data_IF_389221431270
#
_entry.id   IF_389221431270
#
_cell.length_a   1.000
_cell.length_b   1.000
_cell.length_c   1.000
_cell.angle_alpha   90.00
_cell.angle_beta   90.00
_cell.angle_gamma   90.00
#
_symmetry.space_group_name_H-M   'P 1'
#
loop_
_entity.id
_entity.type
_entity.pdbx_description
1 polymer ?
#
# COMPACT_ATOMS: atom_id res chain seq x y z
N UNK A 1 27.89 47.43 4.27
CA UNK A 1 28.61 46.45 5.29
C UNK A 1 27.34 45.69 5.59
N UNK A 2 28.20 44.92 6.50
CA UNK A 2 27.60 42.92 6.28
C UNK A 2 26.93 42.35 5.96
N UNK A 3 27.94 41.28 4.66
CA UNK A 3 27.09 40.16 4.16
C UNK A 3 26.50 39.29 5.13
N UNK A 4 25.41 38.94 4.98
CA UNK A 4 24.66 37.86 5.35
C UNK A 4 25.36 36.51 4.50
N UNK A 5 25.95 35.50 4.16
CA UNK A 5 26.10 34.33 3.60
C UNK A 5 25.29 33.79 3.23
N UNK A 6 25.13 33.35 1.62
CA UNK A 6 24.03 32.21 1.00
C UNK A 6 24.72 30.93 1.69
N UNK A 7 23.30 30.42 1.90
CA UNK A 7 23.91 29.17 2.57
C UNK A 7 24.58 28.43 1.18
N UNK A 8 25.78 27.95 1.46
CA UNK A 8 26.28 26.74 0.30
C UNK A 8 25.68 25.80 0.22
N UNK A 9 25.81 25.16 -0.85
CA UNK A 9 25.37 24.19 -1.52
C UNK A 9 24.66 22.98 0.12
N UNK A 10 23.44 22.35 -0.52
CA UNK A 10 22.53 21.47 -0.75
C UNK A 10 21.82 20.94 -1.40
N UNK A 11 22.60 20.39 -2.54
CA UNK A 11 21.99 19.05 -3.82
C UNK A 11 20.91 18.30 -3.16
N UNK A 12 19.96 18.11 -3.25
CA UNK A 12 19.22 17.41 -3.26
C UNK A 12 17.63 17.76 -2.98
N UNK A 13 16.90 17.84 -4.27
CA UNK A 13 15.37 17.32 -4.57
C UNK A 13 14.74 18.95 -4.29
N UNK A 14 13.61 18.61 -5.31
CA UNK A 14 13.07 20.19 -5.85
C UNK A 14 12.35 20.76 -4.70
N UNK A 15 12.33 21.74 -4.89
CA UNK A 15 11.50 22.86 -3.77
C UNK A 15 10.20 23.58 -4.88
N UNK A 16 9.05 23.30 -4.82
CA UNK A 16 8.00 24.47 -4.74
C UNK A 16 7.50 25.18 -3.54
N UNK A 17 8.19 26.32 -3.67
CA UNK A 17 7.43 27.38 -2.92
C UNK A 17 6.08 28.03 -3.02
N UNK A 18 5.18 27.69 -2.55
CA UNK A 18 3.76 28.68 -2.43
C UNK A 18 4.31 29.84 -1.18
N UNK A 19 4.45 30.82 -1.45
CA UNK A 19 3.93 32.00 -0.67
C UNK A 19 5.18 31.79 0.48
N UNK A 20 6.61 31.53 0.20
CA UNK A 20 7.48 31.72 1.06
C UNK A 20 7.98 31.07 2.70
N UNK A 21 6.56 29.90 2.36
CA UNK A 21 6.57 29.17 3.32
C UNK A 21 6.92 27.62 3.19
N UNK A 22 8.29 27.52 3.95
CA UNK A 22 9.11 26.05 3.87
C UNK A 22 8.17 25.03 3.89
N UNK A 23 7.31 24.23 3.11
CA UNK A 23 7.56 23.44 3.28
C UNK A 23 7.90 22.00 2.63
N UNK A 24 8.32 21.92 4.30
CA UNK A 24 8.95 20.26 4.32
C UNK A 24 7.68 19.08 4.48
N UNK A 25 6.85 19.14 3.30
CA UNK A 25 6.20 18.03 3.42
C UNK A 25 6.61 16.21 3.80
N UNK A 26 6.20 16.87 5.32
CA UNK A 26 6.35 14.96 5.81
C UNK A 26 5.61 13.64 5.15
N UNK A 27 4.63 13.84 4.05
CA UNK A 27 3.93 12.97 3.65
C UNK A 27 4.53 13.28 1.86
N UNK A 28 5.62 13.90 1.80
CA UNK A 28 6.43 13.67 0.76
C UNK A 28 6.95 12.16 0.57
N UNK A 29 7.49 11.66 -0.70
CA UNK A 29 7.83 10.34 -0.70
C UNK A 29 9.26 10.31 -0.98
N UNK A 30 9.76 11.46 -1.21
CA UNK A 30 11.30 11.51 -1.92
C UNK A 30 12.59 10.15 -0.51
N UNK A 31 12.09 10.49 1.01
CA UNK A 31 12.98 9.46 1.40
C UNK A 31 11.94 8.71 2.58
N UNK A 32 11.19 8.10 2.23
CA UNK A 32 9.68 7.27 3.01
C UNK A 32 10.53 5.97 2.90
N UNK A 33 10.73 5.17 3.34
CA UNK A 33 11.28 3.95 3.19
C UNK A 33 10.09 2.75 3.02
N UNK A 34 9.04 3.29 3.86
CA UNK A 34 7.74 2.63 3.71
C UNK A 34 7.33 2.21 2.48
N UNK A 35 7.22 3.62 1.99
CA UNK A 35 6.94 4.39 0.21
C UNK A 35 7.43 3.47 -0.53
N UNK A 36 8.57 3.70 -0.31
CA UNK A 36 9.93 2.83 -1.38
C UNK A 36 9.88 1.73 -1.51
N UNK A 37 9.89 0.66 -0.46
CA UNK A 37 9.48 -0.80 -0.30
C UNK A 37 8.69 -1.28 -0.70
N UNK A 38 6.99 -0.44 -1.20
CA UNK A 38 6.37 -0.74 -2.18
C UNK A 38 6.16 -1.08 -3.53
N UNK A 39 7.26 0.24 -3.90
CA UNK A 39 7.44 0.85 -5.20
C UNK A 39 7.35 -0.36 -6.13
N UNK A 40 8.33 -1.66 -5.73
CA UNK A 40 8.34 -3.21 -7.16
C UNK A 40 6.74 -3.25 -7.08
N UNK A 41 5.83 -3.77 -5.43
CA UNK A 41 4.78 -4.44 -6.22
C UNK A 41 3.84 -4.01 -6.84
N UNK A 42 3.75 -1.95 -6.49
CA UNK A 42 2.86 -1.21 -6.99
C UNK A 42 3.21 -1.24 -8.86
N UNK A 43 4.56 -1.22 -9.05
CA UNK A 43 5.10 -1.39 -10.64
C UNK A 43 4.48 -2.59 -10.93
N UNK A 44 4.40 -4.04 -10.08
CA UNK A 44 4.18 -5.30 -10.78
C UNK A 44 2.14 -5.40 -11.30
N UNK A 45 1.75 -4.47 -9.72
CA UNK A 45 0.20 -4.26 -9.90
C UNK A 45 0.15 -3.61 -11.42
N UNK A 46 0.44 -2.53 -11.41
CA UNK A 46 0.00 -1.56 -12.36
C UNK A 46 0.84 -1.70 -13.91
N UNK A 47 1.55 -2.22 -14.17
CA UNK A 47 2.37 -2.65 -15.55
C UNK A 47 2.31 -3.85 -16.27
N UNK A 48 2.21 -4.96 -15.09
CA UNK A 48 1.59 -6.57 -15.64
C UNK A 48 -0.42 -6.52 -15.15
N UNK A 49 -0.35 -5.77 -14.76
CA UNK A 49 -1.70 -6.26 -14.05
C UNK A 49 -2.26 -7.40 -13.14
N UNK A 50 -1.28 -7.45 -12.25
CA UNK A 50 -1.33 -8.32 -11.37
C UNK A 50 -2.86 -8.19 -10.37
N UNK A 51 -3.39 -6.93 -10.67
CA UNK A 51 -4.64 -7.01 -9.80
C UNK A 51 -5.58 -6.48 -11.28
N UNK A 52 -6.78 -7.41 -11.80
CA UNK A 52 -7.30 -7.06 -12.85
C UNK A 52 -8.23 -6.09 -12.01
N UNK A 53 -8.75 -4.54 -13.31
CA UNK A 53 -9.91 -4.01 -13.12
C UNK A 53 -11.18 -4.33 -12.70
N UNK A 54 -11.82 -3.64 -12.91
CA UNK A 54 -13.46 -3.94 -12.67
C UNK A 54 -14.08 -4.42 -13.93
N UNK A 55 -14.77 -5.34 -13.55
CA UNK A 55 -15.44 -6.31 -14.53
C UNK A 55 -16.78 -5.26 -15.03
N UNK A 56 -17.63 -4.77 -13.56
CA UNK A 56 -18.68 -3.68 -14.52
C UNK A 56 -17.81 -2.36 -14.97
N UNK A 57 -18.60 -1.49 -15.68
CA UNK A 57 -18.37 -0.49 -15.83
C UNK A 57 -19.44 0.33 -15.01
N UNK A 58 -18.67 1.76 -14.57
CA UNK A 58 -19.66 2.98 -13.79
C UNK A 58 -19.97 4.06 -14.69
N UNK A 59 -20.69 4.62 -14.75
CA UNK A 59 -20.90 5.84 -15.82
C UNK A 59 -21.83 6.74 -14.41
N UNK A 60 -20.71 7.85 -14.46
CA UNK A 60 -21.24 9.18 -13.06
C UNK A 60 -21.36 9.85 -13.77
N UNK A 61 -23.05 10.62 -14.49
CA UNK A 61 -23.58 11.67 -14.91
C UNK A 61 -23.61 12.68 -14.38
N UNK A 62 -22.81 13.27 -14.89
CA UNK A 62 -23.00 14.80 -14.76
C UNK A 62 -24.32 15.79 -14.96
N UNK A 63 -25.16 16.38 -14.30
CA UNK A 63 -26.22 16.78 -14.38
C UNK A 63 -26.00 17.72 -15.82
N UNK A 64 -27.03 17.65 -16.82
CA UNK A 64 -26.75 17.92 -17.85
C UNK A 64 -27.47 19.84 -17.80
N UNK A 65 -28.07 20.00 -16.30
CA UNK A 65 -28.21 21.56 -15.99
C UNK A 65 -27.17 22.39 -15.53
N UNK A 66 -26.61 21.67 -14.61
CA UNK A 66 -25.72 22.29 -13.57
C UNK A 66 -24.87 23.25 -14.47
N UNK A 67 -24.46 24.40 -14.80
CA UNK A 67 -23.64 25.25 -14.98
C UNK A 67 -22.36 25.26 -14.53
N UNK A 68 -22.02 24.69 -13.33
CA UNK A 68 -20.61 24.47 -12.86
C UNK A 68 -20.18 23.38 -12.73
N UNK A 69 -21.10 22.26 -13.86
CA UNK A 69 -19.79 21.47 -14.49
C UNK A 69 -18.60 21.20 -14.34
N UNK A 70 -18.15 22.05 -15.10
CA UNK A 70 -16.66 22.48 -15.43
C UNK A 70 -15.77 22.89 -14.16
N UNK A 71 -16.14 23.15 -13.62
CA UNK A 71 -15.14 23.59 -12.11
C UNK A 71 -15.64 22.76 -11.02
N UNK A 72 -16.91 21.71 -11.12
CA UNK A 72 -16.98 20.53 -9.76
C UNK A 72 -15.22 20.56 -9.77
N UNK A 73 -14.83 19.85 -7.98
CA UNK A 73 -14.13 19.24 -8.01
C UNK A 73 -14.29 17.80 -7.75
N UNK A 74 -13.21 17.31 -7.33
CA UNK A 74 -13.52 15.35 -7.25
C UNK A 74 -14.70 15.24 -5.61
N UNK A 75 -14.08 16.41 -4.76
CA UNK A 75 -15.07 16.18 -3.40
C UNK A 75 -16.40 17.04 -3.34
N UNK A 76 -16.59 17.47 -4.51
CA UNK A 76 -18.20 18.29 -5.24
C UNK A 76 -19.11 16.61 -5.82
N UNK A 77 -18.18 15.59 -6.06
CA UNK A 77 -18.77 14.38 -6.55
C UNK A 77 -19.06 13.41 -5.68
N UNK A 78 -20.12 12.93 -5.18
CA UNK A 78 -20.54 12.39 -4.05
C UNK A 78 -20.30 10.62 -4.53
N UNK A 79 -20.88 10.51 -5.86
CA UNK A 79 -20.93 9.16 -6.47
C UNK A 79 -19.20 8.81 -6.99
N UNK A 80 -18.32 9.75 -7.02
CA UNK A 80 -16.56 9.51 -7.04
C UNK A 80 -16.30 9.00 -5.67
N UNK A 81 -17.00 8.82 -4.52
CA UNK A 81 -16.74 8.06 -3.06
C UNK A 81 -16.49 7.07 -3.05
N UNK A 82 -15.59 5.96 -3.39
CA UNK A 82 -15.31 4.79 -3.12
C UNK A 82 -15.67 3.76 -4.67
N UNK A 83 -16.61 4.19 -5.66
CA UNK A 83 -16.68 3.82 -6.52
C UNK A 83 -15.75 3.45 -7.75
N UNK A 84 -14.56 3.80 -7.40
CA UNK A 84 -13.38 3.51 -8.08
C UNK A 84 -12.83 2.39 -7.94
N UNK A 85 -12.58 1.86 -6.48
CA UNK A 85 -12.18 0.72 -5.90
C UNK A 85 -12.70 -0.38 -6.20
N UNK A 86 -14.38 -0.36 -7.03
CA UNK A 86 -15.55 -1.23 -6.61
C UNK A 86 -15.70 -1.60 -8.55
N UNK A 87 -15.24 -0.74 -9.16
CA UNK A 87 -15.77 -0.94 -10.77
C UNK A 87 -14.72 -0.26 -11.58
N UNK A 88 -14.85 -0.39 -13.10
CA UNK A 88 -14.10 1.09 -13.77
C UNK A 88 -15.50 2.00 -14.15
N UNK A 89 -14.66 2.99 -13.45
CA UNK A 89 -15.60 4.36 -13.39
C UNK A 89 -14.86 5.14 -14.83
N UNK A 90 -16.42 5.94 -15.19
CA UNK A 90 -16.20 7.06 -16.50
C UNK A 90 -16.95 8.13 -16.11
N UNK A 91 -16.46 9.11 -16.34
CA UNK A 91 -17.59 10.11 -16.40
C UNK A 91 -18.61 10.60 -17.68
N UNK A 92 -19.99 10.98 -17.42
CA UNK A 92 -21.01 10.98 -18.62
C UNK A 92 -21.18 12.19 -18.47
N UNK A 93 -20.55 12.88 -19.33
CA UNK A 93 -20.69 14.44 -19.56
C UNK A 93 -21.53 15.29 -20.01
N UNK A 94 -22.31 16.47 -19.78
CA UNK A 94 -23.56 16.79 -20.12
C UNK A 94 -23.92 16.92 -22.00
N UNK A 95 -25.01 16.13 -22.23
CA UNK A 95 -25.27 15.92 -23.81
C UNK A 95 -24.73 14.27 -24.28
N UNK A 96 -23.75 14.05 -22.88
CA UNK A 96 -23.38 12.42 -23.58
C UNK A 96 -24.43 11.67 -23.29
N UNK A 97 -24.40 10.21 -24.46
CA UNK A 97 -24.89 8.79 -23.79
C UNK A 97 -23.61 7.92 -23.31
N UNK A 98 -24.12 7.24 -21.66
CA UNK A 98 -23.49 6.34 -21.96
C UNK A 98 -24.13 4.61 -22.16
N UNK A 99 -23.25 3.84 -22.15
CA UNK A 99 -23.52 2.18 -22.53
C UNK A 99 -23.00 1.75 -21.32
N UNK A 100 -22.48 2.25 -20.14
CA UNK A 100 -22.45 1.65 -18.74
C UNK A 100 -23.33 0.82 -18.21
N UNK A 101 -22.48 -0.52 -18.01
CA UNK A 101 -23.36 -0.97 -17.01
C UNK A 101 -23.95 -0.50 -16.06
N UNK A 102 -23.88 0.57 -15.05
CA UNK A 102 -24.42 1.37 -13.85
C UNK A 102 -24.16 2.73 -14.54
N UNK A 103 -25.39 3.52 -14.20
CA UNK A 103 -25.15 4.81 -14.86
C UNK A 103 -26.14 5.37 -13.02
N UNK A 104 -24.87 6.52 -12.68
CA UNK A 104 -25.32 7.02 -11.20
C UNK A 104 -25.42 8.78 -11.30
N UNK A 105 -25.98 9.24 -10.82
CA UNK A 105 -26.10 10.64 -10.52
C UNK A 105 -24.76 11.28 -9.81
N UNK A 106 -24.23 12.72 -10.16
CA UNK A 106 -23.01 12.52 -9.46
C UNK A 106 -23.21 12.94 -8.11
N UNK A 107 -24.19 13.20 -7.44
CA UNK A 107 -24.78 13.77 -6.06
C UNK A 107 -25.36 12.21 -5.43
N UNK A 108 -25.08 11.35 -6.14
CA UNK A 108 -25.60 9.73 -5.58
C UNK A 108 -24.36 9.52 -4.69
N UNK A 109 -23.94 9.10 -3.69
CA UNK A 109 -23.02 7.99 -3.39
C UNK A 109 -23.65 6.55 -3.57
N UNK A 110 -22.36 5.83 -4.24
CA UNK A 110 -23.19 3.98 -4.41
C UNK A 110 -22.47 3.31 -3.17
N UNK A 111 -21.44 3.94 -2.88
CA UNK A 111 -21.27 3.11 -1.05
C UNK A 111 -21.61 4.51 -0.56
N UNK A 112 -22.34 4.10 0.53
CA UNK A 112 -22.19 5.21 1.59
C UNK A 112 -20.98 4.80 2.81
N UNK A 113 -20.67 5.83 3.37
CA UNK A 113 -19.60 6.32 4.70
C UNK A 113 -20.32 4.93 5.57
N UNK A 114 -21.56 5.02 5.64
CA UNK A 114 -22.02 3.87 6.83
C UNK A 114 -22.08 2.41 6.53
N UNK A 115 -21.46 2.21 5.22
CA UNK A 115 -20.99 0.76 4.66
C UNK A 115 -20.15 0.26 5.47
N UNK A 116 -18.98 1.11 5.72
CA UNK A 116 -17.87 1.01 6.61
C UNK A 116 -17.18 0.24 6.22
N UNK A 117 -17.37 -0.43 4.78
CA UNK A 117 -16.14 -1.37 3.85
C UNK A 117 -16.76 -1.33 2.35
N UNK A 118 -15.98 -1.85 1.80
CA UNK A 118 -15.53 -1.99 -0.10
C UNK A 118 -15.30 -3.91 -0.43
N UNK A 119 -15.75 -4.22 -1.08
CA UNK A 119 -15.21 -4.72 -1.98
C UNK A 119 -15.48 -5.06 -3.69
N UNK A 120 -14.12 -5.18 -4.25
CA UNK A 120 -14.11 -5.26 -5.70
C UNK A 120 -15.34 -6.25 -6.12
N UNK A 121 -15.80 -5.66 -7.18
CA UNK A 121 -16.16 -6.60 -8.47
C UNK A 121 -15.44 -7.65 -9.08
N UNK A 122 -14.49 -7.57 -9.11
CA UNK A 122 -13.61 -9.11 -8.86
C UNK A 122 -12.93 -9.43 -7.56
N UNK A 123 -13.66 -9.34 -6.88
CA UNK A 123 -13.06 -9.74 -5.26
C UNK A 123 -11.74 -9.90 -4.87
N UNK A 124 -11.31 -9.39 -5.78
CA UNK A 124 -9.67 -8.93 -5.61
C UNK A 124 -8.77 -7.91 -4.72
N UNK A 125 -9.88 -6.95 -4.34
CA UNK A 125 -9.62 -5.60 -3.08
C UNK A 125 -10.87 -6.22 -2.76
N UNK A 126 -10.20 -5.68 -0.93
CA UNK A 126 -11.56 -5.15 0.02
C UNK A 126 -10.61 -4.42 0.82
N UNK A 127 -11.23 -3.63 1.38
CA UNK A 127 -10.73 -2.56 2.65
C UNK A 127 -12.38 -2.22 3.79
N UNK A 128 -12.17 -2.59 4.66
CA UNK A 128 -12.96 -1.25 5.76
C UNK A 128 -12.46 -0.11 6.69
N UNK A 129 -13.03 0.78 7.06
CA UNK A 129 -12.81 1.94 7.57
C UNK A 129 -13.32 1.76 8.41
N UNK A 130 -14.14 0.76 9.34
CA UNK A 130 -14.68 0.54 10.15
C UNK A 130 -13.28 -0.34 11.19
N UNK A 131 -13.05 -1.02 10.69
CA UNK A 131 -11.59 -2.03 10.75
C UNK A 131 -10.12 -1.32 10.87
N UNK A 132 -10.70 -0.44 9.88
CA UNK A 132 -9.19 0.41 9.64
C UNK A 132 -8.15 -0.71 9.20
N UNK A 133 -8.69 -1.88 7.88
CA UNK A 133 -7.72 -2.59 7.57
C UNK A 133 -8.31 -3.47 5.88
N UNK A 134 -7.22 -3.91 5.19
CA UNK A 134 -7.65 -3.93 3.86
C UNK A 134 -6.68 -5.21 3.70
N UNK A 135 -7.13 -5.45 2.12
CA UNK A 135 -6.23 -6.70 1.05
C UNK A 135 -6.43 -6.51 0.28
N UNK A 136 -5.68 -6.89 -0.74
CA UNK A 136 -5.39 -7.20 -1.95
C UNK A 136 -4.85 -8.80 -2.35
N UNK A 137 -6.33 -9.70 -2.97
CA UNK A 137 -5.98 -10.81 -2.98
C UNK A 137 -6.08 -11.37 -4.65
N UNK A 138 -5.16 -11.09 -5.11
CA UNK A 138 -4.97 -11.97 -6.88
C UNK A 138 -4.12 -13.20 -6.66
N UNK A 139 -3.88 -13.62 -8.05
CA UNK A 139 -3.24 -14.93 -8.21
C UNK A 139 -1.76 -14.56 -8.28
N UNK A 140 -1.23 -13.36 -8.45
CA UNK A 140 0.29 -13.03 -8.56
C UNK A 140 0.57 -11.93 -7.36
N UNK A 141 -0.56 -11.30 -7.01
CA UNK A 141 -0.45 -10.11 -6.09
C UNK A 141 -1.00 -10.50 -4.81
N UNK A 142 -0.96 -10.75 -3.34
CA UNK A 142 -0.93 -10.28 -2.45
C UNK A 142 -0.84 -9.56 -0.95
N UNK A 143 -1.50 -8.99 -0.64
CA UNK A 143 -1.22 -7.67 0.22
C UNK A 143 -2.06 -7.35 1.27
N UNK A 144 -1.64 -7.31 2.54
CA UNK A 144 -2.52 -7.20 3.87
C UNK A 144 -2.06 -6.15 4.25
N UNK A 145 -2.64 -5.06 4.48
CA UNK A 145 -2.68 -3.54 5.09
C UNK A 145 -3.38 -2.95 6.22
N UNK A 146 -3.27 -2.07 7.05
CA UNK A 146 -3.70 -1.56 8.05
C UNK A 146 -3.67 -2.55 9.56
N UNK A 147 -4.60 -1.53 10.76
CA UNK A 147 -4.36 -2.44 11.90
C UNK A 147 -4.41 -3.91 12.58
N UNK A 148 -3.80 -5.01 11.75
CA UNK A 148 -3.99 -6.22 11.55
C UNK A 148 -3.67 -6.49 13.03
N UNK A 149 -2.85 -6.00 14.07
CA UNK A 149 -1.61 -6.73 15.27
C UNK A 149 -3.12 -6.93 16.34
N UNK A 150 -4.53 -6.77 16.34
CA UNK A 150 -5.00 -7.10 17.35
C UNK A 150 -6.44 -7.82 16.20
N UNK A 151 -6.39 -8.28 14.93
CA UNK A 151 -7.52 -9.01 14.48
C UNK A 151 -7.09 -10.42 14.45
N UNK A 152 -8.07 -11.04 14.39
CA UNK A 152 -7.86 -12.73 14.10
C UNK A 152 -6.60 -13.01 12.66
N UNK A 153 -6.06 -14.01 12.15
CA UNK A 153 -5.17 -14.56 11.53
C UNK A 153 -6.12 -14.24 9.74
N UNK A 154 -5.34 -13.39 8.81
CA UNK A 154 -6.23 -13.00 7.56
C UNK A 154 -5.85 -14.34 6.83
N UNK A 155 -7.09 -14.63 5.96
CA UNK A 155 -6.92 -15.88 5.31
C UNK A 155 -6.93 -15.47 3.62
N UNK A 156 -6.14 -15.51 3.18
CA UNK A 156 -6.15 -15.21 1.59
C UNK A 156 -6.31 -16.26 0.89
N UNK A 157 -6.28 -16.04 -0.35
CA UNK A 157 -5.99 -17.97 -0.77
C UNK A 157 -4.83 -18.35 -1.32
N UNK A 158 -4.61 -18.92 -0.65
CA UNK A 158 -2.83 -19.79 -0.59
C UNK A 158 -2.29 -18.83 0.70
N UNK A 159 -2.81 -18.32 1.24
CA UNK A 159 -1.88 -17.41 2.11
C UNK A 159 -2.66 -16.96 3.66
N UNK A 160 -2.14 -17.42 4.57
CA UNK A 160 -2.58 -17.34 5.73
C UNK A 160 -0.86 -16.34 6.67
N UNK A 161 -1.69 -15.20 6.99
CA UNK A 161 -0.91 -14.30 7.97
C UNK A 161 -1.20 -13.95 9.50
N UNK A 162 -0.74 -14.12 9.94
CA UNK A 162 -1.26 -14.15 11.87
C UNK A 162 0.12 -12.81 12.05
N UNK A 163 -0.37 -11.67 12.29
CA UNK A 163 0.39 -10.27 12.37
C UNK A 163 0.28 -10.23 13.39
N UNK A 164 1.30 -9.73 14.24
CA UNK A 164 1.66 -9.59 15.56
C UNK A 164 1.84 -7.83 15.78
N UNK A 165 2.22 -7.36 14.81
CA UNK A 165 2.98 -5.70 14.77
C UNK A 165 1.52 -5.24 14.86
N UNK A 166 0.87 -3.77 15.21
CA UNK A 166 -0.46 -3.67 15.52
C UNK A 166 -0.73 -3.09 14.21
N UNK A 167 0.25 -2.05 13.13
CA UNK A 167 -0.08 -1.53 11.70
C UNK A 167 1.14 -2.18 11.15
N UNK A 168 0.72 -2.53 10.07
CA UNK A 168 1.72 -3.74 9.22
C UNK A 168 0.89 -3.17 7.23
N UNK A 169 1.68 -2.90 6.77
CA UNK A 169 1.66 -3.34 5.36
C UNK A 169 2.69 -4.40 5.20
N UNK A 170 2.48 -5.72 4.34
CA UNK A 170 2.70 -7.33 4.50
C UNK A 170 2.05 -7.29 2.57
N UNK A 171 3.42 -7.30 1.93
CA UNK A 171 3.28 -7.43 0.32
C UNK A 171 4.14 -8.86 -0.19
N UNK A 172 2.99 -9.67 -0.68
CA UNK A 172 4.33 -10.41 -1.72
C UNK A 172 3.45 -10.46 -2.90
N UNK A 173 4.19 -10.74 -4.40
CA UNK A 173 4.39 -10.55 -5.29
C UNK A 173 5.41 -11.35 -6.12
N UNK A 174 4.40 -12.07 -7.05
CA UNK A 174 5.83 -12.99 -7.88
C UNK A 174 6.55 -12.25 -8.74
N UNK A 175 7.88 -12.60 -8.63
CA UNK A 175 8.61 -11.82 -9.95
C UNK A 175 8.63 -12.93 -11.08
N UNK A 176 8.13 -13.85 -11.04
CA UNK A 176 8.16 -14.33 -12.52
C UNK A 176 6.59 -14.30 -13.52
N UNK A 177 6.59 -14.71 -14.33
CA UNK A 177 5.18 -14.57 -15.62
C UNK A 177 4.17 -16.08 -14.51
N UNK A 178 4.74 -16.66 -13.46
CA UNK A 178 3.72 -17.99 -12.65
C UNK A 178 2.44 -17.13 -11.75
N UNK A 179 1.62 -17.79 -11.28
CA UNK A 179 1.12 -17.26 -10.05
C UNK A 179 1.93 -17.71 -8.57
N UNK A 180 2.00 -17.08 -7.40
CA UNK A 180 2.40 -17.08 -6.51
C UNK A 180 2.55 -18.50 -6.15
N UNK A 181 1.35 -18.85 -6.04
CA UNK A 181 1.19 -20.32 -5.71
C UNK A 181 2.53 -21.52 -6.45
N UNK A 182 2.88 -21.07 -7.63
CA UNK A 182 3.79 -21.78 -8.67
C UNK A 182 4.96 -21.09 -8.94
N UNK A 183 5.29 -19.95 -8.55
CA UNK A 183 6.26 -19.26 -8.75
C UNK A 183 7.65 -19.22 -7.71
N UNK A 184 8.84 -19.53 -8.34
CA UNK A 184 10.38 -19.65 -7.92
C UNK A 184 10.72 -18.90 -7.31
N UNK A 185 10.12 -17.49 -7.57
CA UNK A 185 10.47 -16.32 -7.26
C UNK A 185 9.43 -15.30 -6.91
N UNK A 186 9.74 -15.30 -5.04
CA UNK A 186 8.26 -14.47 -4.76
C UNK A 186 9.35 -13.25 -3.99
N UNK A 187 8.77 -11.80 -4.26
CA UNK A 187 9.16 -10.58 -3.62
C UNK A 187 8.36 -10.60 -2.24
N UNK A 188 8.58 -10.36 -1.32
CA UNK A 188 7.60 -9.84 0.03
C UNK A 188 8.55 -8.92 0.90
N UNK A 189 7.46 -7.90 1.06
CA UNK A 189 8.24 -6.52 1.38
C UNK A 189 7.36 -6.46 2.63
N UNK A 190 7.56 -6.23 4.14
CA UNK A 190 6.64 -6.02 4.66
C UNK A 190 7.38 -4.78 5.64
N UNK A 191 6.66 -3.73 5.96
CA UNK A 191 6.64 -2.21 5.97
C UNK A 191 5.48 -1.56 7.15
N UNK A 192 6.37 -0.93 7.98
CA UNK A 192 5.49 -0.73 9.54
C UNK A 192 5.74 1.07 9.47
N UNK A 193 5.59 1.38 10.88
CA UNK A 193 5.76 2.88 10.93
C UNK A 193 7.63 2.59 11.02
N UNK A 194 7.51 4.58 9.95
CA UNK A 194 8.84 4.97 9.88
C UNK A 194 8.97 6.35 10.56
N UNK A 195 10.01 6.63 11.08
CA UNK A 195 10.04 7.75 11.93
C UNK A 195 11.53 8.18 11.91
N UNK A 196 12.11 9.37 11.49
CA UNK A 196 13.46 10.18 12.69
C UNK A 196 13.59 9.79 13.71
N UNK A 197 14.85 9.54 14.48
CA UNK A 197 15.22 8.71 15.48
C UNK A 197 14.70 9.81 16.62
N UNK A 198 14.33 9.89 17.72
CA UNK A 198 13.90 10.61 18.85
C UNK A 198 12.77 11.70 17.83
N UNK A 199 12.13 11.11 17.18
CA UNK A 199 10.76 12.29 16.46
C UNK A 199 10.03 12.39 17.63
N UNK A 200 9.14 13.56 17.88
CA UNK A 200 8.50 13.19 18.57
C UNK A 200 6.72 14.28 18.17
N UNK A 201 5.57 13.69 18.73
CA UNK A 201 4.37 13.87 18.18
C UNK A 201 3.62 14.13 19.27
N UNK A 202 1.94 14.81 19.18
CA UNK A 202 0.72 15.19 20.31
C UNK A 202 0.50 13.35 20.27
N UNK A 203 -0.48 13.35 21.30
CA UNK A 203 -0.85 12.04 21.93
C UNK A 203 -2.07 11.66 20.85
N UNK A 204 -2.23 12.20 19.71
CA UNK A 204 -3.03 10.97 18.33
C UNK A 204 -2.18 11.63 17.47
N UNK A 205 -0.79 11.39 17.40
CA UNK A 205 0.29 11.03 16.04
C UNK A 205 -0.64 11.84 15.16
N UNK A 206 -1.26 13.45 15.10
CA UNK A 206 -1.43 13.99 14.02
C UNK A 206 -0.89 15.44 13.98
N UNK A 207 0.44 15.47 14.77
CA UNK A 207 1.35 16.66 14.40
C UNK A 207 2.72 16.38 15.30
N UNK A 208 3.85 16.60 14.34
CA UNK A 208 5.06 16.60 15.10
C UNK A 208 5.16 17.70 15.51
N UNK A 209 5.64 17.24 16.88
CA UNK A 209 6.43 18.54 17.58
C UNK A 209 7.73 18.43 17.57
N UNK A 210 8.81 17.35 17.31
CA UNK A 210 9.93 17.21 17.36
C UNK A 210 10.25 16.14 15.84
N UNK A 211 10.91 16.97 14.88
CA UNK A 211 11.57 16.28 13.84
C UNK A 211 12.92 14.86 14.41
N UNK A 212 13.02 15.38 14.89
CA UNK A 212 13.88 13.85 15.34
C UNK A 212 15.52 14.45 14.98
N UNK A 213 16.13 12.89 14.57
CA UNK A 213 17.55 13.02 13.72
C UNK A 213 17.60 12.35 12.52
N UNK A 214 18.09 12.52 11.68
CA UNK A 214 18.54 10.74 11.30
C UNK A 214 19.66 9.89 12.46
N UNK A 215 19.68 8.43 12.10
CA UNK A 215 18.50 8.25 10.57
C UNK A 215 16.99 7.92 11.08
N UNK A 216 16.57 7.61 9.82
CA UNK A 216 14.87 6.58 9.92
C UNK A 216 15.16 5.83 10.58
N UNK A 217 14.39 5.64 11.58
CA UNK A 217 13.88 4.16 11.79
C UNK A 217 12.73 3.72 11.50
N UNK A 218 12.84 2.59 11.09
CA UNK A 218 11.69 1.71 10.62
C UNK A 218 11.39 0.64 11.78
N UNK A 219 10.35 0.59 11.66
CA UNK A 219 9.43 -0.45 12.71
C UNK A 219 9.41 -2.11 12.47
N UNK A 220 10.00 -2.85 12.72
CA UNK A 220 10.43 -4.38 12.71
C UNK A 220 8.82 -4.93 12.50
N UNK A 221 8.15 -5.76 11.14
CA UNK A 221 7.02 -6.22 11.07
C UNK A 221 7.25 -7.61 11.58
N UNK A 222 6.40 -7.90 12.90
CA UNK A 222 6.40 -9.39 13.71
C UNK A 222 5.32 -10.13 12.90
N UNK A 223 5.14 -11.25 12.08
CA UNK A 223 4.29 -12.09 11.58
C UNK A 223 4.86 -13.52 11.11
N UNK A 224 4.04 -14.34 11.76
CA UNK A 224 3.83 -15.76 11.02
C UNK A 224 3.26 -15.98 9.74
N UNK A 225 3.53 -16.73 8.60
CA UNK A 225 3.19 -16.77 7.28
C UNK A 225 2.93 -18.28 6.94
N UNK A 226 1.72 -18.34 6.59
CA UNK A 226 1.69 -19.52 5.87
C UNK A 226 1.78 -19.88 4.76
N UNK A 227 2.00 -20.10 3.53
CA UNK A 227 2.14 -19.93 2.42
C UNK A 227 1.78 -21.23 1.26
N UNK A 228 0.81 -21.40 0.57
CA UNK A 228 0.79 -22.80 -0.39
C UNK A 228 1.41 -22.40 -1.28
N UNK A 229 2.65 -23.45 -1.97
CA UNK A 229 3.23 -23.49 -3.28
C UNK A 229 3.50 -25.08 -2.81
N UNK A 230 3.09 -25.06 -4.52
CA UNK A 230 3.70 -26.29 -5.58
C UNK A 230 5.34 -26.21 -5.25
N UNK A 231 5.74 -25.32 -5.33
CA UNK A 231 7.37 -25.46 -5.66
C UNK A 231 8.04 -26.15 -3.75
N UNK A 232 8.73 -27.40 -4.30
CA UNK A 232 8.86 -27.91 -3.53
C UNK A 232 10.14 -27.15 -2.63
N UNK A 233 11.05 -27.13 -1.75
CA UNK A 233 12.19 -26.47 -0.83
C UNK A 233 12.44 -25.01 -1.25
N UNK A 234 11.54 -24.20 -1.51
CA UNK A 234 11.53 -22.79 -1.08
C UNK A 234 12.37 -22.48 -0.07
N UNK A 235 13.23 -20.98 -0.28
CA UNK A 235 14.22 -20.40 0.71
C UNK A 235 13.92 -18.85 0.94
N UNK A 236 13.45 -18.79 2.03
CA UNK A 236 12.88 -17.16 2.38
C UNK A 236 14.46 -16.78 3.38
N UNK A 237 14.66 -15.70 2.15
CA UNK A 237 16.08 -15.17 2.26
C UNK A 237 15.75 -13.14 2.81
N UNK A 238 16.56 -13.01 3.91
CA UNK A 238 16.60 -11.45 4.03
C UNK A 238 17.75 -10.81 3.41
N UNK A 239 17.14 -9.48 2.82
CA UNK A 239 17.74 -8.77 1.72
C UNK A 239 18.09 -7.71 2.88
N UNK A 240 19.52 -7.78 2.57
CA UNK A 240 20.00 -6.13 2.95
C UNK A 240 19.78 -4.82 2.60
N UNK A 241 20.11 -3.76 3.00
CA UNK A 241 20.41 -2.69 2.47
C UNK A 241 20.89 -2.05 1.43
N UNK A 242 21.55 -3.23 0.69
CA UNK A 242 22.38 -3.12 -0.42
C UNK A 242 21.56 -4.10 -1.22
N UNK A 243 20.63 -4.71 -1.04
CA UNK A 243 19.60 -5.42 -2.13
C UNK A 243 20.21 -6.85 -2.41
N UNK A 244 21.09 -7.19 -1.77
CA UNK A 244 21.49 -8.61 -1.46
C UNK A 244 21.39 -9.62 -0.45
N UNK A 245 20.94 -11.06 -0.96
CA UNK A 245 20.84 -11.79 0.28
C UNK A 245 21.86 -12.40 1.22
N UNK A 246 20.84 -11.75 2.09
CA UNK A 246 22.01 -11.79 3.61
C UNK A 246 21.95 -13.39 4.39
N UNK A 247 20.62 -13.89 5.07
CA UNK A 247 20.84 -14.95 5.60
C UNK A 247 19.29 -15.38 4.96
N UNK A 248 19.01 -16.69 5.27
CA UNK A 248 17.93 -17.49 5.11
C UNK A 248 17.37 -16.86 6.56
N UNK A 249 15.59 -17.49 6.23
CA UNK A 249 15.17 -17.67 7.70
C UNK A 249 15.00 -19.08 7.77
N UNK A 250 14.57 -19.54 8.75
CA UNK A 250 14.25 -21.11 9.33
C UNK A 250 12.72 -20.87 8.67
N UNK A 251 12.79 -22.09 8.32
CA UNK A 251 11.23 -22.26 6.94
C UNK A 251 10.99 -23.86 7.17
N UNK A 252 9.71 -23.93 7.36
CA UNK A 252 9.18 -25.72 7.49
C UNK A 252 8.53 -25.80 6.63
N UNK A 253 8.77 -26.52 5.51
CA UNK A 253 7.56 -27.09 4.30
C UNK A 253 6.90 -28.15 4.51
N UNK A 254 5.69 -28.41 4.84
CA UNK A 254 4.62 -29.54 5.06
C UNK A 254 3.21 -29.69 4.21
N UNK A 255 3.42 -30.47 3.75
CA UNK A 255 1.99 -31.09 2.64
C UNK A 255 1.80 -29.54 1.69
N UNK A 256 2.42 -29.21 0.84
CA UNK A 256 1.98 -27.80 0.13
C UNK A 256 2.04 -26.73 0.93
N UNK A 257 2.23 -26.63 2.09
CA UNK A 257 2.89 -25.42 2.66
C UNK A 257 3.59 -24.93 3.08
N UNK A 258 4.35 -23.53 2.67
CA UNK A 258 5.85 -22.68 3.54
C UNK A 258 5.30 -22.58 4.75
N UNK A 259 5.84 -22.86 6.05
CA UNK A 259 5.72 -21.74 6.70
C UNK A 259 7.13 -21.63 7.43
N UNK A 260 6.89 -19.70 8.07
CA UNK A 260 8.09 -19.05 8.57
C UNK A 260 7.52 -17.68 9.55
N UNK A 261 8.46 -17.09 9.63
CA UNK A 261 7.95 -16.01 10.80
C UNK A 261 9.16 -14.85 10.11
N UNK A 262 8.77 -13.35 9.87
CA UNK A 262 9.00 -12.17 10.13
C UNK A 262 9.21 -11.56 11.29
N UNK A 263 9.79 -10.99 11.80
CA UNK A 263 10.46 -9.97 12.39
C UNK A 263 11.75 -9.38 12.87
N UNK A 264 12.12 -9.45 14.04
CA UNK A 264 13.42 -8.76 14.54
C UNK A 264 14.33 -9.58 14.39
N UNK A 265 15.22 -9.83 13.98
CA UNK A 265 16.76 -10.34 13.67
C UNK A 265 17.80 -10.56 14.60
N UNK A 266 18.70 -11.54 15.29
CA UNK A 266 19.96 -11.38 15.71
C UNK A 266 20.43 -10.18 15.58
N UNK A 267 21.32 -10.10 16.41
CA UNK A 267 22.51 -9.00 16.61
C UNK A 267 23.03 -8.58 15.09
N UNK A 268 23.56 -10.06 14.62
CA UNK A 268 24.55 -10.34 13.49
C UNK A 268 23.65 -10.40 12.19
N UNK A 269 22.87 -10.24 12.15
CA UNK A 269 21.64 -9.70 10.80
C UNK A 269 20.24 -8.77 11.14
N UNK A 270 20.95 -7.68 9.92
CA UNK A 270 19.77 -6.89 9.81
C UNK A 270 18.96 -6.84 10.32
N UNK A 271 17.85 -6.71 10.66
CA UNK A 271 16.38 -6.49 10.44
C UNK A 271 16.08 -5.69 9.04
N UNK A 272 14.93 -6.42 8.33
CA UNK A 272 14.79 -5.59 6.74
C UNK A 272 13.24 -5.26 6.91
N UNK A 273 12.67 -4.37 5.70
CA UNK A 273 11.49 -4.82 5.22
C UNK A 273 11.12 -5.74 4.08
N UNK A 274 12.49 -6.38 3.16
CA UNK A 274 12.67 -6.82 2.48
C UNK A 274 13.11 -8.12 2.35
N UNK A 275 12.25 -9.48 2.03
CA UNK A 275 12.50 -11.22 1.82
C UNK A 275 12.32 -11.69 0.46
N UNK A 276 13.10 -12.34 0.02
CA UNK A 276 13.18 -13.04 -0.95
C UNK A 276 12.67 -14.37 -1.10
N UNK A 277 11.89 -15.15 -1.53
CA UNK A 277 11.15 -16.48 -1.21
C UNK A 277 11.64 -16.94 -2.80
#
# INVERSE_FOLDING_TARGET
GLNSPLPENSLGGGTSTINGVMYRKFFDAFNDPAKFGLFPHAALIFRRSDVIGGKKTAGIKIDDDDPSWLTKRPSEISALEVISEKHKVGMVLPGQSSSADIIVNSDEPIIREEDGEVLSDTKELWRSWKKKIGWIDSPFSKVVYGFWGKEEPVILKGLKLDVKTDFATIAFSSLTDEPIEKSKSILLTAVGRCENTGAKFNEQHTKILDFGRPPVLIEVIEAEIELKTEIPNLKVWVISDKGEASAPLKTEYKNGTLKFKIGSQPWYNPSTIYYLI
#
